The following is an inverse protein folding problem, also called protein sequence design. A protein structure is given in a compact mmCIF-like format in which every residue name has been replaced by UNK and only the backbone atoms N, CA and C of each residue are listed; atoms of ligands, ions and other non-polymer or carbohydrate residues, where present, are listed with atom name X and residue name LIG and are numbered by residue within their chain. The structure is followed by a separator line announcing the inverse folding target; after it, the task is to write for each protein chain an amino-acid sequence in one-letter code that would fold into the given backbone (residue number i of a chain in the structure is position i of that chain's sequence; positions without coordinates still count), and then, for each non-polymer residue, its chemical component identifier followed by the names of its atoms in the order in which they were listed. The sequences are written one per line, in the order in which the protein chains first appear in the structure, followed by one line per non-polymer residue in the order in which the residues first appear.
data_IF_564591710825
#
_entry.id   IF_564591710825
#
_cell.length_a   1.000
_cell.length_b   1.000
_cell.length_c   1.000
_cell.angle_alpha   90.00
_cell.angle_beta   90.00
_cell.angle_gamma   90.00
#
_symmetry.space_group_name_H-M   'P 1'
#
loop_
_entity.id
_entity.type
_entity.pdbx_description
1 polymer ?
#
# COMPACT_ATOMS: atom_id res chain seq x y z
N UNK A 1 -16.03 -1.43 -39.66
CA UNK A 1 -15.55 -2.67 -38.81
C UNK A 1 -15.49 -2.54 -37.05
N UNK A 2 -15.96 -2.45 -36.34
CA UNK A 2 -16.03 -3.00 -34.87
C UNK A 2 -15.35 -4.44 -34.31
N UNK A 3 -13.98 -3.77 -34.18
CA UNK A 3 -13.52 -4.53 -33.30
C UNK A 3 -14.20 -4.92 -31.98
N UNK A 4 -15.06 -5.78 -31.85
CA UNK A 4 -15.60 -6.29 -30.52
C UNK A 4 -14.63 -6.61 -29.49
N UNK A 5 -13.56 -5.65 -29.00
CA UNK A 5 -12.51 -6.17 -27.79
C UNK A 5 -13.62 -7.58 -27.39
N UNK A 6 -13.26 -9.04 -27.75
CA UNK A 6 -13.73 -9.75 -26.57
C UNK A 6 -12.64 -10.09 -25.45
N UNK A 7 -12.86 -9.33 -24.07
CA UNK A 7 -12.21 -9.19 -22.99
C UNK A 7 -12.83 -10.51 -22.47
N UNK A 8 -12.48 -11.42 -22.90
CA UNK A 8 -12.31 -12.97 -22.08
C UNK A 8 -11.95 -12.98 -21.03
N UNK A 9 -12.40 -12.60 -19.92
CA UNK A 9 -11.77 -12.25 -18.54
C UNK A 9 -11.05 -13.11 -18.64
N UNK A 10 -9.90 -13.30 -18.33
CA UNK A 10 -8.98 -14.06 -18.31
C UNK A 10 -8.69 -13.39 -16.77
N UNK A 11 -9.18 -14.97 -15.90
CA UNK A 11 -9.03 -14.03 -14.42
C UNK A 11 -7.11 -13.17 -14.09
N UNK A 12 -7.60 -11.76 -14.56
CA UNK A 12 -6.49 -11.20 -14.01
C UNK A 12 -6.11 -11.55 -12.27
N UNK A 13 -4.94 -12.30 -12.06
CA UNK A 13 -4.09 -12.25 -11.04
C UNK A 13 -3.88 -10.95 -10.15
N UNK A 14 -4.42 -10.37 -9.22
CA UNK A 14 -4.42 -9.39 -8.61
C UNK A 14 -2.49 -9.03 -7.80
N UNK A 15 -2.30 -7.87 -7.85
CA UNK A 15 -0.73 -7.61 -7.63
C UNK A 15 -0.59 -6.95 -6.45
N UNK A 16 -0.13 -7.21 -5.34
CA UNK A 16 -0.34 -5.96 -4.26
C UNK A 16 0.16 -4.69 -4.62
N UNK A 17 -0.83 -3.50 -4.35
CA UNK A 17 -0.15 -2.69 -4.81
C UNK A 17 -1.30 -1.80 -5.93
N UNK A 18 -2.02 -2.53 -6.47
CA UNK A 18 -2.98 -2.10 -7.31
C UNK A 18 -3.95 -1.93 -6.57
N UNK A 19 -4.93 -0.74 -7.58
CA UNK A 19 -5.89 -0.68 -6.95
C UNK A 19 -7.40 -1.62 -7.31
N UNK A 20 -7.67 -1.63 -6.23
CA UNK A 20 -8.77 -2.94 -6.29
C UNK A 20 -10.14 -2.03 -6.94
N UNK A 21 -10.40 -0.79 -7.08
CA UNK A 21 -11.36 0.18 -7.44
C UNK A 21 -11.11 1.78 -8.21
N UNK A 22 -11.54 2.13 -8.71
CA UNK A 22 -10.76 3.20 -9.09
C UNK A 22 -10.68 3.90 -8.00
N UNK A 23 -9.52 4.53 -8.12
CA UNK A 23 -9.36 5.94 -7.35
C UNK A 23 -10.22 6.70 -7.59
N UNK A 24 -10.72 7.50 -6.40
CA UNK A 24 -11.76 8.72 -6.14
C UNK A 24 -10.99 10.15 -6.36
N UNK A 25 -9.93 10.29 -5.96
CA UNK A 25 -8.77 11.62 -5.91
C UNK A 25 -7.88 11.20 -6.71
N UNK A 26 -7.27 12.77 -7.28
CA UNK A 26 -6.19 12.42 -8.21
C UNK A 26 -5.32 11.71 -7.17
N UNK A 27 -4.04 10.77 -7.88
CA UNK A 27 -3.48 10.18 -7.52
C UNK A 27 -1.74 11.45 -7.13
N UNK A 28 -0.93 10.96 -6.34
CA UNK A 28 -0.03 11.75 -5.99
C UNK A 28 1.07 11.24 -6.88
N UNK A 29 1.87 11.52 -7.64
CA UNK A 29 2.61 10.83 -8.52
C UNK A 29 4.32 11.21 -8.15
N UNK A 30 4.54 12.29 -7.36
CA UNK A 30 5.89 12.74 -7.11
C UNK A 30 6.33 12.94 -5.97
N UNK A 31 6.40 11.31 -5.24
CA UNK A 31 6.61 11.02 -4.11
C UNK A 31 8.28 10.46 -4.55
N UNK A 32 9.27 11.42 -3.90
CA UNK A 32 10.54 10.90 -3.92
C UNK A 32 10.86 9.86 -2.46
N UNK A 33 11.50 8.62 -3.61
CA UNK A 33 11.59 7.64 -2.03
C UNK A 33 13.53 7.65 -1.81
N UNK A 34 13.42 8.11 -0.32
CA UNK A 34 15.14 7.69 0.59
C UNK A 34 14.97 6.67 1.62
N UNK A 35 16.43 6.28 1.39
CA UNK A 35 16.74 5.91 2.96
C UNK A 35 17.92 6.12 2.83
N UNK A 36 18.85 5.75 4.00
CA UNK A 36 19.89 6.17 4.67
C UNK A 36 20.99 4.96 3.78
N UNK A 37 20.72 3.75 3.16
CA UNK A 37 21.36 3.23 2.46
C UNK A 37 20.76 3.47 0.91
N UNK A 38 21.88 3.67 0.22
CA UNK A 38 21.51 3.61 -1.39
C UNK A 38 21.40 2.60 -1.54
N UNK A 39 21.44 1.46 -1.37
CA UNK A 39 21.12 0.67 -2.31
C UNK A 39 19.83 -0.29 -1.59
N UNK A 40 18.77 0.14 -0.58
CA UNK A 40 17.97 -0.51 -0.62
C UNK A 40 16.37 0.30 -1.79
N UNK A 41 15.91 -0.88 -1.92
CA UNK A 41 14.74 -0.61 -2.95
C UNK A 41 13.59 -0.54 -2.23
N UNK A 42 12.01 0.35 -2.68
CA UNK A 42 10.89 0.21 -2.35
C UNK A 42 9.84 -0.61 -3.02
N UNK A 43 9.63 -1.40 -2.50
CA UNK A 43 8.24 -2.67 -3.87
C UNK A 43 7.61 -1.99 -3.69
N UNK A 44 7.03 -2.16 -4.83
CA UNK A 44 5.24 -1.71 -4.90
C UNK A 44 4.45 -2.44 -3.78
N UNK A 45 3.18 -1.77 -3.27
CA UNK A 45 2.74 -2.23 -2.40
C UNK A 45 3.18 -1.87 -0.77
N UNK A 46 4.43 -1.45 -0.93
CA UNK A 46 5.32 -0.90 0.39
C UNK A 46 4.30 0.57 0.99
N UNK A 47 4.56 0.08 2.29
CA UNK A 47 3.70 1.57 3.05
C UNK A 47 4.83 2.99 3.22
N UNK A 48 4.38 3.69 3.18
CA UNK A 48 5.75 5.06 3.07
C UNK A 48 4.83 5.81 4.11
N UNK A 49 6.00 6.51 5.26
CA UNK A 49 5.97 7.79 5.83
C UNK A 49 6.58 9.11 5.32
N UNK A 50 5.98 10.25 5.77
CA UNK A 50 6.68 11.05 5.33
C UNK A 50 8.09 11.61 6.02
N UNK A 51 9.59 11.82 5.29
CA UNK A 51 10.62 11.91 5.95
C UNK A 51 10.75 13.25 6.69
N UNK A 52 10.96 13.02 7.83
CA UNK A 52 10.56 14.53 8.94
C UNK A 52 11.74 15.62 8.69
N UNK A 53 13.01 15.50 8.22
CA UNK A 53 14.29 15.97 8.28
C UNK A 53 13.72 16.53 6.60
N UNK A 54 13.26 16.14 5.42
CA UNK A 54 13.12 16.44 4.23
C UNK A 54 13.10 18.01 4.24
N UNK A 55 14.00 18.63 3.68
CA UNK A 55 13.96 20.42 3.89
C UNK A 55 13.57 20.36 2.16
N UNK A 56 13.26 19.12 1.32
CA UNK A 56 12.33 19.65 0.14
C UNK A 56 11.34 20.20 -0.11
N UNK A 57 11.53 21.49 -0.74
CA UNK A 57 9.68 22.79 -1.10
C UNK A 57 9.04 21.99 -2.12
N UNK A 58 9.80 21.54 -3.10
CA UNK A 58 9.09 20.97 -4.36
C UNK A 58 8.56 19.59 -4.68
N UNK A 59 8.80 18.54 -3.58
CA UNK A 59 7.98 17.56 -3.70
C UNK A 59 8.01 16.77 -2.30
N UNK A 60 7.40 16.00 -1.44
CA UNK A 60 7.78 15.23 -0.55
C UNK A 60 8.32 13.63 -0.75
N UNK A 61 9.15 13.89 0.11
CA UNK A 61 10.50 12.78 0.18
C UNK A 61 9.86 11.67 1.74
N UNK A 62 9.78 10.57 1.49
CA UNK A 62 9.03 9.39 1.89
C UNK A 62 10.31 8.21 2.25
N UNK A 63 9.54 7.52 3.42
CA UNK A 63 10.66 6.10 3.68
C UNK A 63 9.89 5.68 4.18
N UNK A 64 10.38 4.54 4.09
CA UNK A 64 9.63 2.97 4.76
C UNK A 64 8.77 3.28 6.17
N UNK A 65 7.30 2.26 6.10
CA UNK A 65 7.30 2.62 7.32
C UNK A 65 7.55 1.42 8.48
N UNK A 66 7.57 1.96 9.38
CA UNK A 66 7.78 0.91 10.02
C UNK A 66 6.30 0.67 11.11
N UNK A 67 6.07 -1.18 11.86
CA UNK A 67 4.77 -0.92 12.16
C UNK A 67 4.34 0.13 13.09
N UNK A 68 4.79 0.70 13.88
CA UNK A 68 4.26 1.85 14.56
C UNK A 68 3.82 3.16 13.71
N UNK A 69 4.52 3.46 12.90
CA UNK A 69 4.13 4.39 11.88
C UNK A 69 2.93 4.81 11.35
N UNK A 70 2.19 5.61 11.67
CA UNK A 70 0.93 6.24 10.28
C UNK A 70 1.50 5.90 9.53
N UNK A 71 1.02 5.44 8.04
CA UNK A 71 1.37 5.51 6.84
C UNK A 71 1.03 7.34 6.07
N UNK A 72 1.97 7.50 5.04
CA UNK A 72 1.56 8.35 4.67
C UNK A 72 0.46 8.07 3.69
N UNK A 73 1.32 6.82 2.75
CA UNK A 73 0.65 6.65 1.42
C UNK A 73 1.14 5.08 1.17
N UNK A 74 0.60 4.46 0.27
CA UNK A 74 1.18 2.92 -0.59
C UNK A 74 1.57 2.94 -1.59
N UNK A 75 3.05 2.48 -2.01
CA UNK A 75 2.98 2.62 -2.96
C UNK A 75 2.28 1.86 -3.97
N UNK A 76 1.98 2.22 -5.17
CA UNK A 76 0.68 2.04 -6.35
C UNK A 76 1.55 0.97 -6.89
N UNK A 77 1.54 -0.07 -7.44
CA UNK A 77 1.40 -1.19 -8.48
C UNK A 77 2.33 -0.15 -10.43
N UNK A 78 2.90 -0.66 -10.52
CA UNK A 78 3.66 -0.07 -12.17
C UNK A 78 3.99 -1.47 -12.60
N UNK A 79 3.52 -1.67 -13.71
CA UNK A 79 3.87 -3.22 -14.50
C UNK A 79 5.44 -3.05 -14.66
N UNK A 80 5.32 -1.76 -14.74
CA UNK A 80 7.21 -1.69 -15.73
C UNK A 80 8.45 -2.12 -14.80
N UNK A 81 8.05 -1.16 -13.03
CA UNK A 81 8.46 -0.84 -12.22
C UNK A 81 8.43 -1.52 -10.83
N UNK A 82 8.94 -2.50 -10.67
CA UNK A 82 8.31 -3.59 -9.55
C UNK A 82 9.09 -3.34 -8.31
N UNK A 83 10.02 -2.26 -8.26
CA UNK A 83 10.55 -1.54 -6.96
C UNK A 83 11.46 -0.03 -7.72
N UNK A 84 11.19 0.73 -6.44
CA UNK A 84 12.12 1.90 -6.83
C UNK A 84 12.85 1.85 -6.10
N UNK A 85 14.13 2.47 -6.50
CA UNK A 85 15.47 2.79 -5.77
C UNK A 85 15.48 4.05 -5.10
N UNK A 86 16.39 4.96 -4.25
CA UNK A 86 16.50 5.82 -3.35
C UNK A 86 16.72 7.18 -5.01
N UNK A 87 16.01 7.79 -4.73
CA UNK A 87 15.86 9.11 -5.62
C UNK A 87 14.94 9.43 -6.39
N UNK A 88 14.45 7.52 -6.79
CA UNK A 88 13.56 7.29 -7.57
C UNK A 88 11.44 8.55 -7.38
N UNK A 89 10.88 8.41 -7.96
CA UNK A 89 9.43 9.30 -7.75
C UNK A 89 8.78 8.13 -8.24
N UNK A 90 7.54 7.95 -7.23
CA UNK A 90 6.74 6.96 -7.38
C UNK A 90 5.34 7.67 -7.18
N UNK A 91 3.93 6.69 -7.36
CA UNK A 91 2.44 7.49 -6.84
C UNK A 91 2.33 6.81 -5.80
N UNK A 92 1.66 7.31 -4.99
CA UNK A 92 1.17 6.45 -3.83
C UNK A 92 -0.61 6.56 -3.85
N UNK A 93 -1.37 5.39 -3.68
CA UNK A 93 -2.75 5.58 -2.88
C UNK A 93 -2.51 5.94 -1.31
N UNK A 94 -4.14 6.70 -1.24
CA UNK A 94 -4.16 7.51 -0.05
C UNK A 94 -5.27 6.84 0.98
N UNK A 95 -5.57 7.88 1.80
CA UNK A 95 -7.22 7.34 2.72
C UNK A 95 -8.16 7.25 1.44
N UNK A 96 -9.20 6.73 1.70
CA UNK A 96 -10.04 6.48 0.95
C UNK A 96 -10.09 5.46 -0.91
N UNK A 97 -8.86 5.35 -0.62
CA UNK A 97 -8.40 4.30 -1.55
C UNK A 97 -8.66 2.75 -1.08
N UNK A 98 -9.23 1.54 -2.52
CA UNK A 98 -9.20 0.63 -2.07
C UNK A 98 -7.99 0.07 -3.26
N UNK A 99 -7.17 -0.87 -2.05
CA UNK A 99 -6.15 -1.22 -3.40
C UNK A 99 -6.09 -3.38 -2.63
N UNK A 100 -5.36 -3.44 -3.16
CA UNK A 100 -4.76 -5.15 -3.04
C UNK A 100 -3.40 -5.08 -2.43
N UNK A 101 -4.03 -6.20 -0.66
CA UNK A 101 -2.35 -5.76 -0.15
C UNK A 101 -2.57 -7.11 0.42
N UNK A 102 -1.59 -7.62 0.51
CA UNK A 102 -0.94 -8.99 1.23
C UNK A 102 -1.23 -9.41 2.35
N UNK A 103 -2.06 -10.05 2.62
CA UNK A 103 -2.22 -10.56 4.35
C UNK A 103 -0.69 -11.62 4.76
N UNK A 104 -0.78 -11.35 6.07
CA UNK A 104 0.29 -11.99 6.68
C UNK A 104 -0.18 -13.34 7.46
N UNK A 105 -2.05 -13.34 7.69
CA UNK A 105 -2.43 -14.59 7.95
C UNK A 105 -4.13 -14.70 7.61
N UNK A 106 -4.87 -15.62 8.17
CA UNK A 106 -6.57 -14.67 7.81
C UNK A 106 -6.80 -13.57 8.18
N UNK A 107 -7.88 -13.13 7.60
CA UNK A 107 -8.24 -12.30 8.02
C UNK A 107 -9.77 -11.96 7.57
N UNK A 108 -10.97 -11.54 8.45
CA UNK A 108 -12.51 -11.39 8.37
C UNK A 108 -12.73 -10.14 7.54
N UNK A 109 -13.79 -10.00 6.64
CA UNK A 109 -14.14 -9.25 6.28
C UNK A 109 -14.73 -8.20 7.27
N UNK A 110 -14.32 -6.96 6.94
CA UNK A 110 -14.97 -5.70 7.67
C UNK A 110 -13.90 -5.71 8.96
N UNK A 111 -12.81 -5.97 8.95
CA UNK A 111 -11.69 -6.08 10.23
C UNK A 111 -11.07 -4.89 9.76
N UNK A 112 -10.62 -4.23 10.71
CA UNK A 112 -9.53 -2.80 10.86
C UNK A 112 -8.32 -4.02 10.48
N UNK A 113 -7.67 -3.34 9.81
CA UNK A 113 -6.24 -4.69 9.33
C UNK A 113 -4.57 -3.09 10.12
N UNK A 114 -4.37 -3.85 10.68
CA UNK A 114 -2.43 -3.24 11.01
C UNK A 114 -1.46 -3.87 10.20
N UNK A 115 -0.56 -3.11 10.42
CA UNK A 115 1.07 -3.77 9.83
C UNK A 115 1.05 -5.66 10.13
N UNK A 116 1.74 -6.21 9.75
CA UNK A 116 1.85 -7.07 10.26
C UNK A 116 3.90 -6.71 10.80
N UNK A 117 4.33 -7.86 11.18
CA UNK A 117 5.92 -7.41 11.53
C UNK A 117 6.72 -7.13 10.43
N UNK A 118 6.39 -7.69 9.69
CA UNK A 118 7.24 -7.64 7.88
C UNK A 118 6.84 -6.23 7.50
N UNK A 119 6.24 -5.08 7.91
CA UNK A 119 5.74 -3.93 7.48
C UNK A 119 5.04 -3.86 6.11
N UNK A 120 5.26 -4.81 4.93
CA UNK A 120 4.38 -5.22 4.14
C UNK A 120 3.47 -5.59 3.89
N UNK A 121 2.59 -6.64 4.67
CA UNK A 121 1.78 -7.59 4.78
C UNK A 121 0.67 -6.90 5.83
N UNK A 122 -0.13 -7.10 5.62
CA UNK A 122 -1.24 -6.78 6.74
C UNK A 122 -2.26 -8.16 7.42
N UNK A 123 -2.46 -7.63 8.45
CA UNK A 123 -3.50 -8.48 9.69
C UNK A 123 -4.36 -7.83 10.31
N UNK A 124 -5.66 -8.53 10.95
CA UNK A 124 -6.68 -8.25 11.33
C UNK A 124 -6.32 -8.28 13.31
N UNK A 125 -5.25 -9.25 13.82
CA UNK A 125 -4.71 -9.24 15.00
C UNK A 125 -4.55 -7.88 15.35
N UNK A 126 -5.11 -7.66 16.24
CA UNK A 126 -4.74 -6.03 17.22
C UNK A 126 -3.15 -6.36 18.18
N UNK A 127 -2.51 -5.94 17.58
CA UNK A 127 -1.11 -5.61 18.44
C UNK A 127 -1.36 -4.13 18.64
N UNK A 128 -1.12 -3.95 20.00
CA UNK A 128 -0.99 -2.72 20.50
C UNK A 128 0.28 -2.16 20.03
N UNK A 129 -0.08 -0.89 20.17
CA UNK A 129 0.49 0.86 19.19
C UNK A 129 1.00 0.12 17.67
N UNK A 130 0.48 -0.69 17.09
CA UNK A 130 0.69 -1.04 15.67
C UNK A 130 -0.13 -0.08 14.59
N UNK A 131 0.09 0.39 13.92
CA UNK A 131 -1.07 1.56 13.10
C UNK A 131 -1.86 0.96 12.36
N UNK A 132 -3.02 1.16 12.23
CA UNK A 132 -3.71 0.82 11.38
C UNK A 132 -3.61 1.14 10.06
N UNK A 133 -4.07 0.61 8.66
CA UNK A 133 -3.85 0.79 7.75
C UNK A 133 -5.31 1.02 6.86
N UNK A 134 -6.25 0.04 7.30
CA UNK A 134 -7.64 0.26 6.60
C UNK A 134 -8.51 -0.90 7.39
N UNK A 135 -9.13 -1.01 6.48
CA UNK A 135 -10.40 -1.96 6.60
C UNK A 135 -10.35 -2.92 5.48
N UNK A 136 -10.29 -4.21 5.65
CA UNK A 136 -10.52 -5.72 5.21
C UNK A 136 -12.14 -5.19 3.98
N UNK A 137 -12.37 -5.50 3.05
CA UNK A 137 -12.97 -5.79 2.06
C UNK A 137 -13.55 -7.01 2.01
N UNK A 138 -12.96 -7.79 1.36
CA UNK A 138 -12.44 -9.11 1.30
C UNK A 138 -11.18 -10.15 2.51
N UNK A 139 -12.19 -11.16 2.56
CA UNK A 139 -11.50 -12.16 3.67
C UNK A 139 -9.92 -12.73 2.74
N UNK A 140 -8.77 -13.20 3.71
CA UNK A 140 -8.14 -13.84 3.85
C UNK A 140 -8.40 -15.09 4.68
N UNK A 141 -7.88 -16.51 4.26
CA UNK A 141 -7.83 -18.02 4.55
C UNK A 141 -6.38 -17.75 5.05
N UNK A 142 -5.35 -17.62 4.31
CA UNK A 142 -4.08 -17.97 5.34
C UNK A 142 -3.11 -16.73 4.36
N UNK A 143 -1.91 -16.83 4.83
CA UNK A 143 -0.82 -15.39 4.55
C UNK A 143 -0.61 -15.83 3.45
N UNK A 144 -0.03 -15.10 2.57
CA UNK A 144 0.34 -14.51 1.07
C UNK A 144 -1.18 -14.55 0.64
N UNK A 145 -2.37 -14.71 0.87
CA UNK A 145 -3.66 -14.59 0.60
C UNK A 145 -3.37 -12.81 -0.13
N UNK A 146 -3.75 -12.52 -1.42
CA UNK A 146 -4.02 -10.82 -1.68
C UNK A 146 -5.61 -10.90 -1.24
N UNK A 147 -5.91 -9.78 -0.08
CA UNK A 147 -7.00 -9.11 0.14
C UNK A 147 -7.16 -7.43 -0.43
N UNK A 148 -8.62 -6.62 -0.44
CA UNK A 148 -8.80 -5.37 -0.74
C UNK A 148 -8.59 -5.18 0.05
N UNK A 149 -8.04 -3.84 0.79
CA UNK A 149 -8.47 -3.18 1.60
C UNK A 149 -8.68 -1.85 1.36
N UNK A 150 -9.76 -1.24 2.06
CA UNK A 150 -9.57 0.08 1.91
C UNK A 150 -9.15 1.43 3.11
N UNK A 151 -8.24 1.94 2.39
CA UNK A 151 -6.98 2.52 3.28
C UNK A 151 -8.09 3.54 3.99
N UNK A 152 -7.12 3.64 5.36
CA UNK A 152 -7.59 4.46 6.48
C UNK A 152 -6.57 5.15 7.44
N UNK A 153 -6.03 5.72 6.89
CA UNK A 153 -4.71 5.91 8.28
C UNK A 153 -4.94 6.70 9.19
N UNK A 154 -6.51 7.05 9.39
CA UNK A 154 -7.06 8.39 10.35
C UNK A 154 -7.06 7.08 11.42
N UNK A 155 -7.58 5.65 10.94
CA UNK A 155 -7.54 4.91 12.32
C UNK A 155 -6.66 5.21 13.33
N UNK A 156 -5.26 5.67 13.28
CA UNK A 156 -4.18 5.75 13.56
C UNK A 156 -3.60 4.68 14.27
N UNK A 157 -3.16 4.70 15.99
CA UNK A 157 -2.17 3.21 15.97
C UNK A 157 -3.43 2.66 17.61
N UNK A 158 -3.04 1.04 17.46
CA UNK A 158 -3.99 0.53 18.42
C UNK A 158 -3.33 0.99 19.75
N UNK A 159 -4.24 1.02 20.74
CA UNK A 159 -4.20 1.21 22.07
C UNK A 159 -3.52 0.28 22.97
#
# INVERSE_FOLDING_TARGET
MTQAFNLTATSITPEKGQYALLPNLPQEHNVEFYSSTSTDTLPVGAFVKLYGSSTSTDHPIAVVCTVTDIPYGMVVYDVRKPAYKVGDRFAIAKTGDTVWCEAAGAVAVGAKVQFAVSGWKVDDTTTSTYAYVGVAKTAASAAGDLIQVELNFNLGVAA
#
